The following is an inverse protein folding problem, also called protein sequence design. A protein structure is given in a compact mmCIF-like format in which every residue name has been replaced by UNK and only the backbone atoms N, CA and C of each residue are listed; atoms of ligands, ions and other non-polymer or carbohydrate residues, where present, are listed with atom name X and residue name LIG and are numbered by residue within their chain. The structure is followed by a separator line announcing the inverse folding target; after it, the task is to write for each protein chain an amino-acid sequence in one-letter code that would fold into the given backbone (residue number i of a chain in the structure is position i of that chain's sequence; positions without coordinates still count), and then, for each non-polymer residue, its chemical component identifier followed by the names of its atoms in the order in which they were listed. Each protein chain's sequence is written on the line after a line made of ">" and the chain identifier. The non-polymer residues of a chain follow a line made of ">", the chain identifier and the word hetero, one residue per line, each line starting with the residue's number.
data_IF_793620971202
#
_entry.id   IF_793620971202
#
_cell.length_a   1.000
_cell.length_b   1.000
_cell.length_c   1.000
_cell.angle_alpha   90.00
_cell.angle_beta   90.00
_cell.angle_gamma   90.00
#
_symmetry.space_group_name_H-M   'P 1'
#
loop_
_entity.id
_entity.type
_entity.pdbx_description
1 polymer ?
#
# COMPACT_ATOMS: atom_id res chain seq x y z
N UNK A 1 16.49 12.83 20.26
CA UNK A 1 17.63 12.67 20.49
C UNK A 1 17.89 11.84 19.44
N UNK A 2 19.76 12.63 18.89
CA UNK A 2 19.87 12.05 17.90
C UNK A 2 21.43 11.16 18.61
N UNK A 3 21.95 9.75 17.93
CA UNK A 3 23.03 8.98 18.28
C UNK A 3 24.15 9.54 17.43
N UNK A 4 25.13 9.74 17.95
CA UNK A 4 26.47 9.58 17.72
C UNK A 4 27.32 8.68 18.03
N UNK A 5 27.93 8.07 16.91
CA UNK A 5 28.96 6.99 16.72
C UNK A 5 30.04 6.98 16.13
N UNK A 6 31.39 7.48 17.20
CA UNK A 6 32.77 7.62 16.73
C UNK A 6 33.59 6.64 16.41
N UNK A 7 34.78 6.29 15.64
CA UNK A 7 36.04 5.58 15.89
C UNK A 7 36.93 6.66 16.56
N UNK A 8 37.37 6.16 17.27
CA UNK A 8 38.70 7.12 18.63
C UNK A 8 40.04 5.64 18.70
N UNK A 9 40.97 5.99 17.95
CA UNK A 9 42.13 5.31 18.30
C UNK A 9 42.65 5.73 19.58
N UNK A 10 43.06 4.36 20.49
CA UNK A 10 43.73 5.06 21.32
C UNK A 10 43.33 5.49 22.55
N UNK A 11 42.16 6.38 22.46
CA UNK A 11 41.25 6.82 23.59
C UNK A 11 41.31 5.74 24.63
N UNK A 12 40.81 6.51 26.01
CA UNK A 12 40.51 6.31 27.30
C UNK A 12 39.17 6.46 27.82
N UNK A 13 38.92 7.58 26.61
CA UNK A 13 38.17 8.90 27.08
C UNK A 13 37.47 9.52 26.01
N UNK A 14 36.51 10.31 25.66
CA UNK A 14 35.69 11.04 24.76
C UNK A 14 34.90 11.79 25.64
N UNK A 15 34.91 12.79 24.67
CA UNK A 15 33.50 13.67 25.27
C UNK A 15 33.26 14.78 24.06
N UNK A 16 32.39 15.04 23.89
CA UNK A 16 31.40 15.73 22.84
C UNK A 16 30.96 17.25 22.87
N UNK A 17 31.10 17.73 22.76
CA UNK A 17 31.05 19.45 22.63
C UNK A 17 30.23 19.57 21.41
N UNK A 18 29.17 20.09 22.28
CA UNK A 18 27.75 20.26 20.92
C UNK A 18 26.74 21.57 21.15
N UNK A 19 26.23 22.09 20.06
CA UNK A 19 25.45 23.22 20.59
C UNK A 19 24.85 23.49 19.15
N UNK A 20 22.98 24.55 19.04
CA UNK A 20 22.85 24.84 17.92
C UNK A 20 23.57 26.00 17.44
N UNK A 21 23.92 26.33 16.24
CA UNK A 21 24.24 27.41 15.41
C UNK A 21 24.09 28.47 15.70
N UNK A 22 24.93 29.10 16.45
CA UNK A 22 24.14 30.69 17.09
C UNK A 22 23.92 30.80 18.46
N UNK A 23 23.99 29.32 19.32
CA UNK A 23 24.42 29.59 20.33
C UNK A 23 25.37 30.06 20.97
N UNK A 24 25.81 30.64 22.73
CA UNK A 24 26.56 31.33 22.64
C UNK A 24 27.45 30.20 23.21
N UNK A 25 27.53 29.29 24.31
CA UNK A 25 27.82 28.04 24.76
C UNK A 25 27.60 26.00 24.53
N UNK A 26 28.75 25.77 24.29
CA UNK A 26 28.72 24.45 23.95
C UNK A 26 28.27 23.39 25.06
N UNK A 27 27.17 22.34 25.10
CA UNK A 27 27.08 21.53 26.16
C UNK A 27 27.54 20.48 25.83
N UNK A 28 28.63 20.14 27.11
CA UNK A 28 29.71 19.03 27.02
C UNK A 28 28.82 17.99 27.27
N UNK A 29 28.99 16.61 26.67
CA UNK A 29 28.16 15.19 26.36
C UNK A 29 29.35 14.08 26.71
N UNK A 30 29.41 13.62 28.21
CA UNK A 30 30.75 12.48 28.07
C UNK A 30 29.81 11.25 27.21
N UNK A 31 31.05 10.43 26.44
CA UNK A 31 31.05 9.55 25.40
C UNK A 31 30.96 8.12 25.69
N UNK A 32 30.45 7.10 25.86
CA UNK A 32 30.31 6.09 26.30
C UNK A 32 30.85 4.73 25.52
N UNK A 33 31.82 4.15 26.05
CA UNK A 33 32.30 3.14 25.03
C UNK A 33 31.60 2.58 24.42
N UNK A 34 31.82 1.95 23.49
CA UNK A 34 30.98 1.31 22.39
C UNK A 34 31.50 -0.30 22.16
N UNK A 35 32.27 -0.35 23.07
CA UNK A 35 33.48 -1.43 22.41
C UNK A 35 34.37 -1.76 21.50
N UNK A 36 35.61 -1.98 21.97
CA UNK A 36 36.70 -1.49 21.04
C UNK A 36 37.29 0.21 20.84
N UNK A 37 37.02 0.38 19.62
CA UNK A 37 37.42 1.90 19.25
C UNK A 37 35.99 2.67 19.43
N UNK A 38 35.02 2.22 19.18
CA UNK A 38 34.15 3.14 19.27
C UNK A 38 33.39 3.63 20.52
N UNK A 39 33.40 4.66 19.84
CA UNK A 39 32.70 5.87 21.25
C UNK A 39 31.13 6.36 20.85
N UNK A 40 29.93 6.12 21.63
CA UNK A 40 28.61 6.64 21.05
C UNK A 40 28.49 7.44 22.62
N UNK A 41 27.33 8.96 22.05
CA UNK A 41 26.39 9.54 22.63
C UNK A 41 25.19 9.69 21.98
N UNK A 42 24.26 10.55 22.83
CA UNK A 42 22.69 10.63 22.56
C UNK A 42 22.90 11.91 22.79
N UNK A 43 22.72 13.06 21.75
CA UNK A 43 22.60 14.32 21.70
C UNK A 43 20.88 14.51 21.93
N UNK A 44 20.95 15.58 23.12
CA UNK A 44 19.56 15.70 23.47
C UNK A 44 19.09 16.75 22.25
N UNK A 45 17.57 16.65 21.95
CA UNK A 45 16.64 16.97 21.09
C UNK A 45 17.20 18.78 21.20
N UNK A 46 17.07 19.03 22.62
CA UNK A 46 17.26 20.82 22.75
C UNK A 46 18.82 21.26 21.96
N UNK A 47 19.47 20.31 21.44
CA UNK A 47 20.93 21.01 20.86
C UNK A 47 20.80 20.88 19.39
N UNK A 48 19.62 20.02 18.66
CA UNK A 48 19.71 19.58 17.42
C UNK A 48 18.52 21.06 16.80
N UNK A 49 18.95 22.03 16.94
CA UNK A 49 17.77 23.63 15.92
C UNK A 49 18.43 23.56 14.64
N UNK A 50 17.81 24.20 13.90
CA UNK A 50 18.12 24.65 12.81
C UNK A 50 18.80 25.73 13.06
N UNK A 51 19.68 26.20 11.86
CA UNK A 51 20.53 25.76 10.70
C UNK A 51 20.97 24.31 10.82
N UNK A 52 21.65 24.85 11.81
CA UNK A 52 22.98 23.10 12.10
C UNK A 52 23.37 22.93 13.33
N UNK A 53 24.05 22.10 13.50
CA UNK A 53 24.95 21.39 14.74
C UNK A 53 25.86 21.90 14.87
N UNK A 54 26.40 22.39 15.58
CA UNK A 54 28.17 22.70 15.87
C UNK A 54 28.63 21.76 16.67
N UNK A 55 29.28 20.85 15.99
CA UNK A 55 29.58 20.22 17.03
C UNK A 55 31.61 19.89 16.73
N UNK A 56 32.21 19.72 18.53
CA UNK A 56 33.86 19.23 17.98
C UNK A 56 34.14 18.10 19.24
N UNK A 57 34.82 17.44 19.19
CA UNK A 57 35.30 16.16 20.12
C UNK A 57 36.44 16.25 20.53
N UNK A 58 36.90 16.01 21.81
CA UNK A 58 37.75 16.32 22.24
C UNK A 58 38.20 14.10 23.00
N UNK A 59 39.09 13.52 22.58
CA UNK A 59 39.52 12.62 23.24
C UNK A 59 40.97 12.06 24.17
N UNK A 60 41.01 11.75 24.79
CA UNK A 60 42.13 11.45 26.08
C UNK A 60 42.51 10.24 26.26
N UNK A 61 44.23 9.51 26.45
CA UNK A 61 44.28 8.48 26.60
C UNK A 61 44.35 8.35 28.07
N UNK A 62 44.61 6.97 28.63
CA UNK A 62 44.69 6.45 30.16
C UNK A 62 45.36 7.35 31.08
N UNK A 63 46.14 8.58 30.63
CA UNK A 63 47.47 9.47 31.59
C UNK A 63 46.49 10.66 31.12
N UNK A 64 45.27 10.85 30.41
CA UNK A 64 44.81 12.79 30.19
C UNK A 64 45.33 13.11 29.50
N UNK A 65 45.88 12.44 29.01
CA UNK A 65 46.68 13.11 27.28
C UNK A 65 45.34 13.59 26.23
N UNK A 66 45.84 14.30 25.61
CA UNK A 66 44.82 14.71 24.15
C UNK A 66 45.55 13.42 23.32
N UNK A 67 44.76 12.60 22.96
CA UNK A 67 44.85 12.00 21.57
C UNK A 67 43.70 11.43 20.53
N UNK A 68 43.21 12.84 20.46
CA UNK A 68 42.27 12.85 19.19
C UNK A 68 41.94 14.10 19.64
N UNK A 69 41.57 15.01 18.51
CA UNK A 69 40.50 16.39 18.54
C UNK A 69 39.93 16.25 16.97
N UNK A 70 38.62 16.57 17.04
CA UNK A 70 38.36 16.49 15.33
C UNK A 70 37.14 17.90 15.73
N UNK A 71 37.23 19.21 14.94
CA UNK A 71 37.19 20.68 15.32
C UNK A 71 37.45 20.92 16.26
N UNK A 72 37.12 22.52 16.75
CA UNK A 72 37.69 23.12 17.91
C UNK A 72 36.61 24.14 17.99
N UNK A 73 36.55 24.57 19.25
CA UNK A 73 35.09 25.80 19.78
C UNK A 73 35.63 26.94 18.77
N UNK A 74 36.90 27.35 18.24
CA UNK A 74 36.79 28.45 17.33
C UNK A 74 36.29 27.87 15.75
N UNK A 75 36.75 26.42 15.28
CA UNK A 75 36.23 25.96 14.24
C UNK A 75 35.63 24.60 14.41
N UNK A 76 34.07 24.61 14.50
CA UNK A 76 33.75 23.22 14.93
C UNK A 76 33.36 22.60 13.34
N UNK A 77 32.52 20.84 13.63
CA UNK A 77 32.64 20.81 12.54
C UNK A 77 30.94 21.19 12.24
N UNK A 78 30.31 21.11 11.28
CA UNK A 78 28.80 21.40 10.89
C UNK A 78 27.88 20.51 10.54
N UNK A 79 27.05 20.06 11.09
CA UNK A 79 26.28 19.62 10.66
C UNK A 79 24.68 19.87 10.27
N UNK A 80 24.38 20.31 8.86
CA UNK A 80 22.99 21.22 8.51
C UNK A 80 21.81 20.45 9.02
N UNK A 81 21.09 20.90 9.92
CA UNK A 81 20.08 20.78 10.26
C UNK A 81 18.59 21.10 9.85
N UNK A 82 18.00 20.85 9.23
CA UNK A 82 17.12 21.11 8.25
C UNK A 82 15.68 21.25 9.53
N UNK A 83 15.07 22.14 9.61
CA UNK A 83 13.77 22.34 10.17
C UNK A 83 13.17 20.85 9.89
N UNK A 84 12.53 20.56 10.89
CA UNK A 84 11.48 19.30 10.44
C UNK A 84 10.23 20.46 10.18
N UNK A 85 9.80 20.80 8.96
CA UNK A 85 8.28 21.51 8.25
C UNK A 85 7.70 20.17 9.21
N UNK A 86 7.50 19.75 10.25
CA UNK A 86 6.27 19.41 10.27
C UNK A 86 5.20 19.92 9.31
N UNK A 87 5.22 19.31 8.19
CA UNK A 87 3.92 19.41 7.29
C UNK A 87 2.66 19.22 8.01
N UNK A 88 2.14 20.45 8.23
CA UNK A 88 0.76 19.90 8.72
C UNK A 88 0.36 18.73 8.72
N UNK A 89 0.22 17.68 9.48
CA UNK A 89 -0.28 16.34 9.51
C UNK A 89 -1.41 16.85 8.04
N UNK A 90 -1.44 15.75 6.88
CA UNK A 90 -2.25 16.17 6.27
C UNK A 90 -3.44 16.35 6.03
N UNK A 91 -4.06 17.37 6.27
CA UNK A 91 -5.57 17.53 6.85
C UNK A 91 -6.06 16.27 7.17
N UNK A 92 -6.79 16.15 8.68
CA UNK A 92 -7.32 14.77 8.27
C UNK A 92 -8.62 15.20 7.90
N UNK A 93 -8.75 14.49 6.52
CA UNK A 93 -10.19 14.35 6.10
C UNK A 93 -10.99 14.02 6.69
N UNK A 94 -12.49 14.22 7.80
CA UNK A 94 -12.75 13.07 8.16
C UNK A 94 -14.02 12.14 7.52
N UNK A 95 -13.93 12.71 5.72
CA UNK A 95 -14.74 12.36 5.15
C UNK A 95 -14.25 11.95 3.44
N UNK A 96 -14.40 11.03 2.85
CA UNK A 96 -13.96 10.59 1.70
C UNK A 96 -15.23 9.77 0.75
N UNK A 97 -15.29 10.77 -0.59
CA UNK A 97 -15.86 10.04 -1.85
C UNK A 97 -15.10 9.52 -2.95
N UNK A 98 -15.01 8.39 -3.79
CA UNK A 98 -14.38 8.12 -4.66
C UNK A 98 -15.52 7.00 -5.32
N UNK A 99 -15.03 7.51 -6.64
CA UNK A 99 -15.68 6.56 -8.06
C UNK A 99 -14.06 6.45 -8.67
N UNK A 100 -14.47 4.75 -9.21
CA UNK A 100 -13.11 4.40 -9.78
C UNK A 100 -13.82 2.99 -11.14
N UNK A 101 -13.24 3.22 -12.10
CA UNK A 101 -13.66 2.04 -12.94
C UNK A 101 -12.33 1.45 -13.35
N UNK A 102 -12.54 0.28 -13.63
CA UNK A 102 -11.51 -0.72 -14.69
C UNK A 102 -12.09 -1.69 -15.61
N UNK A 103 -11.21 -1.90 -16.48
CA UNK A 103 -11.51 -2.90 -17.48
C UNK A 103 -10.33 -3.99 -17.93
N UNK A 104 -10.32 -4.91 -17.51
CA UNK A 104 -9.55 -5.99 -18.23
C UNK A 104 -9.76 -7.05 -19.10
N UNK A 105 -8.94 -6.79 -19.69
CA UNK A 105 -8.76 -7.93 -20.76
C UNK A 105 -8.07 -9.15 -21.15
N UNK A 106 -8.18 -10.10 -21.38
CA UNK A 106 -7.49 -11.47 -20.56
C UNK A 106 -6.61 -12.12 -22.00
N UNK A 107 -7.57 -11.78 -23.26
CA UNK A 107 -7.39 -12.34 -24.48
C UNK A 107 -7.09 -11.56 -25.90
N UNK A 108 -6.33 -10.61 -25.34
CA UNK A 108 -5.87 -9.84 -26.49
C UNK A 108 -7.00 -8.90 -27.50
N UNK A 109 -7.86 -8.55 -26.56
CA UNK A 109 -9.10 -7.47 -27.71
C UNK A 109 -10.24 -8.77 -27.92
N UNK A 110 -10.38 -9.97 -27.78
CA UNK A 110 -11.17 -10.77 -28.18
C UNK A 110 -12.88 -10.63 -28.12
N UNK A 111 -13.03 -10.21 -26.93
CA UNK A 111 -14.11 -9.46 -26.06
C UNK A 111 -14.67 -11.13 -25.50
N UNK A 112 -14.50 -12.10 -25.16
CA UNK A 112 -14.62 -13.13 -25.43
C UNK A 112 -13.88 -13.01 -23.83
N UNK A 113 -13.34 -13.15 -22.91
CA UNK A 113 -12.54 -12.90 -21.99
C UNK A 113 -11.91 -11.56 -21.30
N UNK A 114 -12.92 -10.74 -20.91
CA UNK A 114 -13.12 -10.00 -20.03
C UNK A 114 -13.50 -9.59 -18.86
N UNK A 115 -13.22 -8.31 -17.87
CA UNK A 115 -13.80 -7.72 -16.58
C UNK A 115 -13.71 -6.47 -16.67
N UNK A 116 -15.14 -5.87 -16.42
CA UNK A 116 -14.85 -4.45 -16.12
C UNK A 116 -15.70 -4.33 -14.68
N UNK A 117 -15.21 -3.14 -13.97
CA UNK A 117 -15.74 -3.25 -13.04
C UNK A 117 -15.77 -1.75 -12.31
N UNK A 118 -16.95 -0.95 -12.44
CA UNK A 118 -16.95 0.45 -10.98
C UNK A 118 -17.10 0.36 -9.87
N UNK A 119 -16.62 1.05 -9.18
CA UNK A 119 -17.45 1.50 -7.92
C UNK A 119 -17.48 2.63 -7.44
N UNK A 120 -18.43 2.96 -6.23
CA UNK A 120 -18.36 4.08 -5.75
C UNK A 120 -18.02 3.59 -4.41
N UNK A 121 -17.83 4.47 -3.48
CA UNK A 121 -17.42 4.53 -2.34
C UNK A 121 -17.44 6.29 -1.74
N UNK A 122 -17.79 5.45 -0.37
CA UNK A 122 -17.92 6.85 1.01
C UNK A 122 -17.25 6.25 2.09
N UNK A 123 -16.15 6.76 2.38
CA UNK A 123 -15.66 6.27 3.46
C UNK A 123 -15.95 7.83 4.45
N UNK A 124 -15.33 7.03 6.45
CA UNK A 124 -15.09 8.00 7.08
C UNK A 124 -14.18 7.67 8.03
N UNK A 125 -13.30 8.44 8.12
CA UNK A 125 -12.27 8.48 8.84
C UNK A 125 -12.37 8.76 10.67
N UNK A 126 -12.23 7.61 11.18
CA UNK A 126 -12.45 7.56 12.66
C UNK A 126 -11.36 7.87 13.59
N UNK A 127 -10.39 7.23 13.24
CA UNK A 127 -9.08 7.31 14.58
C UNK A 127 -9.55 7.26 15.80
N UNK A 128 -9.86 6.16 16.39
CA UNK A 128 -10.22 6.43 17.49
C UNK A 128 -10.45 4.92 18.09
N UNK A 129 -9.61 4.52 19.57
CA UNK A 129 -10.58 3.30 19.83
C UNK A 129 -10.00 1.97 18.77
N UNK A 130 -9.26 1.75 18.38
CA UNK A 130 -8.64 0.84 17.53
C UNK A 130 -9.36 0.93 15.87
N UNK A 131 -10.64 1.32 15.83
CA UNK A 131 -11.53 1.32 14.69
C UNK A 131 -10.27 3.05 13.86
N UNK A 132 -9.98 2.59 12.55
CA UNK A 132 -9.22 3.57 11.97
C UNK A 132 -10.42 4.35 10.72
N UNK A 133 -10.97 2.77 10.07
CA UNK A 133 -12.12 4.72 9.17
C UNK A 133 -13.40 3.00 8.62
N UNK A 134 -14.52 3.32 8.39
CA UNK A 134 -15.42 3.12 7.80
C UNK A 134 -16.25 3.31 6.52
N UNK A 135 -16.13 2.35 5.85
CA UNK A 135 -16.69 2.62 4.42
C UNK A 135 -17.47 2.03 3.85
N UNK A 136 -18.77 2.08 3.37
CA UNK A 136 -19.79 1.81 2.37
C UNK A 136 -19.35 2.16 0.51
N UNK A 137 -19.84 1.68 0.12
CA UNK A 137 -20.26 1.56 -1.63
C UNK A 137 -20.76 0.62 -2.41
N UNK A 138 -21.33 0.73 -2.93
CA UNK A 138 -22.01 0.27 -4.60
C UNK A 138 -21.28 0.02 -5.53
N UNK A 139 -20.83 -1.36 -6.48
CA UNK A 139 -20.02 -1.57 -7.39
C UNK A 139 -21.12 -2.58 -8.58
N UNK A 140 -20.67 -2.05 -9.66
CA UNK A 140 -21.23 -3.42 -10.79
C UNK A 140 -19.85 -3.72 -11.63
N UNK A 141 -20.31 -5.14 -11.17
CA UNK A 141 -19.34 -6.03 -11.96
C UNK A 141 -19.63 -6.64 -13.36
N UNK A 142 -18.97 -6.69 -14.40
CA UNK A 142 -19.74 -7.38 -15.78
C UNK A 142 -18.30 -7.99 -16.45
N UNK A 143 -18.04 -9.10 -16.75
CA UNK A 143 -17.27 -10.11 -17.58
C UNK A 143 -18.15 -10.94 -18.35
N UNK A 144 -16.94 -11.71 -19.00
CA UNK A 144 -17.08 -13.03 -19.87
C UNK A 144 -15.67 -13.71 -19.33
N UNK A 145 -15.74 -14.87 -19.20
CA UNK A 145 -14.62 -15.43 -18.19
C UNK A 145 -15.10 -17.04 -18.83
N UNK A 146 -13.93 -17.57 -18.23
CA UNK A 146 -14.02 -19.27 -18.45
C UNK A 146 -12.57 -20.19 -18.70
N UNK A 147 -11.95 -20.86 -19.18
CA UNK A 147 -11.52 -21.87 -19.50
C UNK A 147 -11.70 -21.54 -21.46
N UNK A 148 -11.38 -20.31 -22.05
CA UNK A 148 -11.54 -20.15 -23.18
C UNK A 148 -10.92 -20.90 -24.23
N UNK A 149 -10.13 -21.44 -23.82
CA UNK A 149 -9.21 -22.52 -24.93
C UNK A 149 -10.45 -24.01 -24.92
N UNK A 150 -10.45 -23.82 -23.72
CA UNK A 150 -11.71 -25.61 -23.68
C UNK A 150 -12.99 -25.42 -24.18
N UNK A 151 -13.39 -23.78 -23.90
CA UNK A 151 -15.01 -23.07 -24.78
C UNK A 151 -14.69 -23.51 -26.25
N UNK A 152 -13.45 -22.72 -26.87
CA UNK A 152 -12.79 -22.81 -28.03
C UNK A 152 -13.63 -24.10 -28.96
N UNK A 153 -12.43 -25.06 -27.89
CA UNK A 153 -12.66 -26.65 -28.30
C UNK A 153 -13.93 -26.74 -28.77
N UNK A 154 -14.42 -26.56 -28.09
CA UNK A 154 -16.05 -27.36 -27.85
C UNK A 154 -17.05 -26.50 -28.62
N UNK A 155 -16.84 -25.62 -29.44
CA UNK A 155 -17.24 -24.58 -30.18
C UNK A 155 -18.59 -23.68 -29.34
N UNK A 156 -18.30 -23.62 -28.27
CA UNK A 156 -19.11 -22.74 -27.10
C UNK A 156 -18.68 -21.73 -26.42
N UNK A 157 -19.84 -20.90 -26.76
CA UNK A 157 -19.33 -19.56 -25.84
C UNK A 157 -18.99 -18.96 -24.45
N UNK A 158 -18.02 -18.74 -23.89
CA UNK A 158 -17.77 -18.07 -22.67
C UNK A 158 -19.44 -17.28 -21.88
N UNK A 159 -19.13 -17.83 -20.72
CA UNK A 159 -20.91 -17.30 -19.74
C UNK A 159 -20.60 -15.98 -19.49
N UNK A 160 -21.24 -14.81 -19.83
CA UNK A 160 -21.21 -13.81 -19.17
C UNK A 160 -21.56 -13.91 -17.72
N UNK A 161 -21.19 -12.84 -16.72
CA UNK A 161 -21.15 -12.96 -15.29
C UNK A 161 -21.25 -11.31 -15.50
N UNK A 162 -22.44 -11.25 -14.52
CA UNK A 162 -22.99 -9.75 -13.83
C UNK A 162 -23.23 -9.58 -12.26
N UNK A 163 -22.56 -9.10 -11.74
CA UNK A 163 -22.88 -8.51 -10.06
C UNK A 163 -23.07 -7.14 -9.89
N UNK A 164 -24.15 -6.64 -9.63
CA UNK A 164 -24.40 -5.10 -8.87
C UNK A 164 -24.62 -5.39 -7.48
N UNK A 165 -23.60 -4.48 -6.83
CA UNK A 165 -23.60 -5.57 -4.56
C UNK A 165 -23.31 -3.71 -4.57
N UNK A 166 -24.29 -3.72 -3.10
CA UNK A 166 -23.51 -3.32 -2.20
C UNK A 166 -22.53 -3.68 -1.14
N UNK A 167 -21.73 -2.78 -0.27
CA UNK A 167 -20.78 -3.41 0.29
C UNK A 167 -20.68 -2.04 1.66
N UNK A 168 -19.73 -2.77 2.93
CA UNK A 168 -19.59 -2.17 3.81
C UNK A 168 -18.18 -2.84 4.33
N UNK A 169 -17.39 -1.77 4.77
CA UNK A 169 -15.80 -2.17 5.10
C UNK A 169 -15.54 -1.38 6.46
N UNK A 170 -14.94 -2.13 7.53
CA UNK A 170 -14.04 -1.42 8.47
C UNK A 170 -12.54 -1.75 8.19
N UNK A 171 -12.31 -0.93 8.52
CA UNK A 171 -10.28 -0.56 8.92
C UNK A 171 -10.31 -0.55 10.35
N UNK A 172 -9.64 -2.18 11.17
CA UNK A 172 -9.42 -1.92 12.12
C UNK A 172 -7.89 -2.12 12.62
N UNK A 173 -7.29 -1.15 13.61
CA UNK A 173 -6.17 -0.79 13.45
C UNK A 173 -5.50 -1.60 15.23
N UNK A 174 -5.51 -2.95 15.11
CA UNK A 174 -5.19 -3.16 16.58
C UNK A 174 -3.44 -2.66 16.91
N UNK A 175 -2.93 -2.45 16.60
CA UNK A 175 -1.08 -1.84 16.12
C UNK A 175 -1.41 -0.81 15.26
N UNK A 176 0.15 0.09 15.72
CA UNK A 176 -0.33 1.52 14.96
C UNK A 176 0.18 1.32 13.25
N UNK A 177 1.24 0.07 13.46
CA UNK A 177 1.67 -0.40 12.05
C UNK A 177 0.75 -1.96 11.14
N UNK A 178 -0.46 -1.88 11.70
CA UNK A 178 -0.88 -3.00 11.00
C UNK A 178 -2.44 -3.03 11.05
N UNK A 179 -2.93 -3.20 10.12
CA UNK A 179 -4.38 -2.98 9.73
C UNK A 179 -4.93 -4.38 9.01
N UNK A 180 -6.08 -4.39 9.92
CA UNK A 180 -7.25 -5.50 9.50
C UNK A 180 -8.75 -4.96 8.39
N UNK A 181 -8.67 -5.39 7.76
CA UNK A 181 -9.86 -4.39 6.83
C UNK A 181 -10.49 -5.13 5.92
N UNK A 182 -11.42 -6.00 6.71
CA UNK A 182 -12.97 -6.50 6.17
C UNK A 182 -14.09 -6.03 5.99
N UNK A 183 -14.36 -6.52 4.65
CA UNK A 183 -15.32 -6.49 3.55
C UNK A 183 -16.66 -7.38 3.60
N UNK A 184 -17.64 -7.04 3.66
CA UNK A 184 -18.98 -7.71 3.34
C UNK A 184 -19.66 -6.69 1.85
N UNK A 185 -20.10 -8.20 1.17
CA UNK A 185 -20.46 -7.69 -0.28
C UNK A 185 -21.69 -8.34 -0.09
N UNK A 186 -22.72 -7.71 -0.64
CA UNK A 186 -24.09 -8.46 -1.24
C UNK A 186 -25.11 -7.39 -2.45
N UNK A 187 -25.21 -8.17 -2.90
CA UNK A 187 -25.68 -8.07 -4.47
C UNK A 187 -27.05 -8.80 -5.18
N UNK A 188 -27.12 -8.43 -6.32
CA UNK A 188 -27.92 -8.98 -6.93
C UNK A 188 -26.68 -9.48 -8.73
N UNK A 189 -26.82 -10.73 -8.90
CA UNK A 189 -26.27 -11.39 -10.00
C UNK A 189 -27.40 -11.80 -10.95
N UNK A 190 -26.92 -12.88 -11.92
CA UNK A 190 -27.76 -13.44 -13.38
C UNK A 190 -28.85 -14.20 -12.46
N UNK A 191 -28.49 -15.01 -11.55
CA UNK A 191 -29.35 -16.08 -10.69
C UNK A 191 -30.00 -15.46 -9.48
N UNK A 192 -29.74 -14.39 -9.20
CA UNK A 192 -30.55 -13.43 -8.24
C UNK A 192 -29.82 -13.11 -7.03
N UNK A 193 -29.70 -13.13 -5.82
CA UNK A 193 -29.31 -12.55 -5.00
C UNK A 193 -27.83 -13.24 -4.53
N UNK A 194 -27.24 -12.51 -4.68
CA UNK A 194 -25.30 -13.09 -4.08
C UNK A 194 -24.89 -12.18 -3.21
N UNK A 195 -23.49 -12.78 -2.78
CA UNK A 195 -22.73 -12.16 -1.46
C UNK A 195 -20.94 -12.37 -1.71
N UNK A 196 -20.27 -11.79 -0.74
CA UNK A 196 -19.23 -11.66 -0.81
C UNK A 196 -18.44 -11.31 0.06
N UNK A 197 -17.41 -11.15 0.34
CA UNK A 197 -16.30 -11.32 1.17
C UNK A 197 -14.85 -10.81 0.57
N UNK A 198 -14.30 -9.65 1.29
CA UNK A 198 -12.70 -9.52 1.41
C UNK A 198 -12.23 -9.10 2.40
N UNK A 199 -11.44 -9.86 2.44
CA UNK A 199 -10.17 -9.70 3.77
C UNK A 199 -9.01 -9.29 3.13
N UNK A 200 -8.17 -7.91 3.97
CA UNK A 200 -6.89 -7.63 3.37
C UNK A 200 -6.16 -6.73 5.12
N UNK A 201 -5.49 -6.96 5.29
CA UNK A 201 -4.11 -7.00 6.05
C UNK A 201 -3.10 -6.03 5.65
N UNK A 202 -3.10 -4.64 6.04
CA UNK A 202 -2.27 -3.43 5.39
C UNK A 202 -1.34 -3.75 6.66
N UNK A 203 0.30 -3.52 5.80
CA UNK A 203 1.42 -3.19 7.17
C UNK A 203 2.27 -1.91 6.70
N UNK A 204 2.01 -1.29 7.79
CA UNK A 204 2.03 0.39 7.14
C UNK A 204 1.25 1.20 7.30
N UNK A 205 1.10 2.44 7.49
CA UNK A 205 -0.12 3.20 7.39
C UNK A 205 -0.87 3.70 6.05
N UNK A 206 -1.68 4.27 6.73
CA UNK A 206 -2.95 4.59 5.04
C UNK A 206 -2.11 5.81 4.55
N UNK A 207 -1.42 6.89 5.34
CA UNK A 207 -0.93 7.82 4.99
C UNK A 207 1.20 7.66 4.29
N UNK A 208 0.88 6.26 4.65
CA UNK A 208 2.77 5.93 4.17
C UNK A 208 2.28 5.61 3.29
N UNK A 209 3.67 5.02 2.72
CA UNK A 209 4.12 3.92 2.16
C UNK A 209 3.87 2.56 2.90
N UNK A 210 2.97 1.69 2.45
CA UNK A 210 2.12 0.37 2.84
C UNK A 210 2.11 -0.18 2.24
N UNK A 211 2.02 -2.02 2.64
CA UNK A 211 1.84 -3.00 2.23
C UNK A 211 0.24 -3.53 2.42
N UNK A 212 -0.37 -3.64 1.13
CA UNK A 212 -1.20 -4.67 1.63
C UNK A 212 -1.52 -6.08 0.77
N UNK A 213 -2.15 -6.95 1.49
CA UNK A 213 -1.80 -8.19 1.05
C UNK A 213 -4.01 -8.92 1.60
N UNK A 214 -4.09 -9.60 0.80
CA UNK A 214 -5.52 -10.68 1.03
C UNK A 214 -6.37 -11.06 -0.18
N UNK A 215 -7.15 -11.14 0.18
CA UNK A 215 -8.05 -12.01 -1.16
C UNK A 215 -9.56 -11.61 -0.81
N UNK A 216 -10.39 -11.59 -1.98
CA UNK A 216 -11.79 -11.76 -2.57
C UNK A 216 -12.76 -13.23 -3.14
N UNK A 217 -13.86 -13.07 -2.28
CA UNK A 217 -14.50 -14.41 -2.58
C UNK A 217 -15.75 -13.58 -3.12
N UNK A 218 -16.39 -13.69 -4.45
CA UNK A 218 -17.66 -12.88 -5.10
C UNK A 218 -18.13 -13.98 -5.41
N UNK A 219 -19.48 -13.79 -4.77
CA UNK A 219 -20.51 -15.27 -5.49
C UNK A 219 -20.92 -14.88 -6.77
N UNK A 220 -20.75 -15.71 -7.82
CA UNK A 220 -21.15 -16.23 -9.33
C UNK A 220 -20.10 -15.40 -10.10
N UNK A 221 -19.35 -15.00 -9.32
CA UNK A 221 -17.88 -13.92 -10.09
C UNK A 221 -16.80 -14.68 -9.96
N UNK A 222 -16.02 -15.14 -8.79
CA UNK A 222 -15.33 -16.35 -8.49
C UNK A 222 -14.41 -15.49 -7.76
N UNK A 223 -13.20 -15.65 -7.38
CA UNK A 223 -12.10 -15.23 -6.26
C UNK A 223 -10.75 -14.64 -6.78
N UNK A 224 -10.09 -13.83 -5.72
CA UNK A 224 -9.25 -13.11 -5.94
C UNK A 224 -8.13 -13.04 -4.87
N UNK A 225 -6.92 -13.36 -4.75
CA UNK A 225 -5.84 -12.77 -3.67
C UNK A 225 -4.88 -11.85 -5.04
N UNK A 226 -4.52 -10.68 -3.81
CA UNK A 226 -4.43 -9.25 -3.90
C UNK A 226 -2.75 -9.25 -2.99
N UNK A 227 -2.38 -8.54 -3.92
CA UNK A 227 -0.82 -7.86 -2.88
C UNK A 227 -1.04 -6.44 -3.46
N UNK A 228 -0.65 -5.50 -2.56
CA UNK A 228 -0.77 -3.84 -3.31
C UNK A 228 0.19 -3.54 -2.38
N UNK A 229 1.08 -2.69 -3.22
CA UNK A 229 2.25 -1.36 -2.63
C UNK A 229 1.68 -0.32 -2.58
N UNK A 230 1.30 0.84 -1.86
CA UNK A 230 0.90 2.19 -2.17
C UNK A 230 2.09 3.08 -1.50
N UNK A 231 2.81 3.96 -3.05
CA UNK A 231 3.98 4.59 -2.31
C UNK A 231 3.21 5.95 -2.42
N UNK A 232 3.59 6.52 -0.79
CA UNK A 232 3.07 8.02 -0.69
C UNK A 232 4.02 8.88 -0.71
N UNK A 233 6.03 8.45 -0.90
CA UNK A 233 6.90 9.59 -1.33
C UNK A 233 6.62 10.74 -2.06
N UNK A 234 5.41 10.30 -2.82
CA UNK A 234 5.35 11.54 -3.91
C UNK A 234 4.08 12.50 -3.27
N UNK A 235 4.07 13.28 -3.07
CA UNK A 235 3.17 14.04 -2.07
C UNK A 235 1.77 14.40 -2.84
N UNK A 236 2.63 14.62 -4.02
CA UNK A 236 1.25 15.02 -5.67
C UNK A 236 1.11 14.09 -6.41
N UNK A 237 1.57 12.90 -6.30
CA UNK A 237 1.76 11.92 -7.10
C UNK A 237 2.04 10.47 -6.44
N UNK A 238 0.54 10.00 -5.78
CA UNK A 238 0.26 9.08 -5.72
C UNK A 238 0.41 7.97 -6.27
N UNK A 239 1.42 6.79 -6.03
CA UNK A 239 1.42 5.55 -6.91
C UNK A 239 0.93 4.52 -6.29
N UNK A 240 0.35 2.99 -7.28
CA UNK A 240 -0.35 2.18 -6.61
C UNK A 240 0.48 1.13 -7.57
N UNK A 241 1.21 0.30 -6.78
CA UNK A 241 1.74 -1.44 -7.56
C UNK A 241 0.50 -2.55 -7.12
N UNK A 242 -0.02 -3.05 -7.68
CA UNK A 242 -1.05 -4.00 -7.28
C UNK A 242 -0.51 -5.26 -8.64
N UNK A 243 -0.91 -6.52 -7.57
CA UNK A 243 -0.57 -7.70 -8.68
C UNK A 243 -1.97 -8.17 -8.05
N UNK A 244 -2.57 -9.38 -8.68
CA UNK A 244 -3.75 -9.96 -8.57
C UNK A 244 -3.50 -11.26 -9.27
N UNK A 245 -3.92 -12.56 -8.50
CA UNK A 245 -4.27 -13.62 -8.73
C UNK A 245 -5.49 -14.31 -8.56
N UNK A 246 -6.17 -14.61 -9.68
CA UNK A 246 -7.59 -14.11 -9.85
C UNK A 246 -8.00 -15.00 -11.03
N UNK A 247 -9.65 -16.02 -10.73
CA UNK A 247 -10.11 -16.72 -11.93
C UNK A 247 -11.49 -15.87 -12.38
N UNK A 248 -11.56 -14.59 -11.36
CA UNK A 248 -12.25 -13.64 -12.24
C UNK A 248 -12.19 -13.26 -13.18
N UNK A 249 -13.12 -12.92 -14.38
CA UNK A 249 -14.91 -13.82 -14.01
C UNK A 249 -14.45 -15.62 -14.21
N UNK A 250 -15.41 -16.18 -12.99
CA UNK A 250 -15.34 -17.37 -13.42
C UNK A 250 -16.54 -18.15 -14.16
N UNK A 251 -15.93 -18.83 -15.50
CA UNK A 251 -16.91 -19.46 -16.31
C UNK A 251 -18.05 -19.88 -15.88
N UNK A 252 -17.90 -20.31 -14.72
CA UNK A 252 -19.04 -21.84 -13.96
C UNK A 252 -18.81 -21.89 -12.89
N UNK A 253 -19.75 -21.17 -11.91
CA UNK A 253 -19.72 -21.35 -10.30
C UNK A 253 -20.55 -22.14 -9.91
N UNK A 254 -21.47 -22.62 -11.06
CA UNK A 254 -23.03 -23.47 -10.98
C UNK A 254 -22.87 -24.95 -11.46
N UNK A 255 -23.33 -25.99 -11.03
CA UNK A 255 -23.59 -27.02 -12.13
C UNK A 255 -24.72 -26.56 -13.23
N UNK A 256 -24.43 -26.84 -13.97
CA UNK A 256 -26.06 -26.30 -14.74
C UNK A 256 -26.63 -27.82 -15.11
N UNK A 257 -28.24 -27.90 -14.93
CA UNK A 257 -29.08 -28.79 -14.70
C UNK A 257 -28.43 -29.34 -16.28
N UNK A 258 -27.68 -29.69 -17.02
CA UNK A 258 -27.51 -30.19 -18.28
C UNK A 258 -27.67 -31.40 -17.92
N UNK A 259 -28.82 -32.47 -18.21
CA UNK A 259 -28.86 -33.44 -18.52
C UNK A 259 -28.43 -34.42 -19.64
N UNK A 260 -27.19 -34.71 -19.31
CA UNK A 260 -26.75 -35.86 -20.60
C UNK A 260 -27.30 -36.59 -21.43
N UNK A 261 -27.16 -37.15 -22.38
CA UNK A 261 -27.83 -37.97 -23.40
C UNK A 261 -28.38 -39.62 -22.65
N UNK A 262 -27.51 -39.44 -21.48
CA UNK A 262 -28.24 -40.76 -20.72
C UNK A 262 -28.87 -40.12 -19.39
N UNK A 263 -29.29 -39.20 -19.01
CA UNK A 263 -29.98 -39.00 -18.37
C UNK A 263 -29.63 -38.29 -16.94
N UNK A 264 -28.13 -38.57 -16.83
CA UNK A 264 -27.51 -38.12 -15.62
C UNK A 264 -27.28 -36.88 -15.68
N UNK A 265 -27.10 -35.83 -14.73
CA UNK A 265 -26.53 -34.48 -14.73
C UNK A 265 -25.01 -34.47 -14.63
N UNK A 266 -24.60 -33.66 -15.79
CA UNK A 266 -23.59 -33.38 -16.48
C UNK A 266 -23.01 -32.22 -15.52
N UNK A 267 -22.15 -32.36 -14.44
CA UNK A 267 -21.38 -31.44 -13.88
C UNK A 267 -20.37 -31.49 -14.62
N UNK A 268 -20.39 -30.43 -15.64
CA UNK A 268 -19.68 -29.56 -16.22
C UNK A 268 -18.66 -29.05 -15.03
N UNK A 269 -17.88 -29.14 -14.76
CA UNK A 269 -16.67 -28.59 -13.61
C UNK A 269 -16.06 -28.12 -15.24
N UNK A 270 -16.03 -26.70 -15.53
CA UNK A 270 -15.52 -26.20 -16.11
C UNK A 270 -14.47 -25.39 -15.67
N UNK A 271 -13.36 -25.92 -15.31
CA UNK A 271 -12.42 -25.15 -14.49
C UNK A 271 -12.11 -23.67 -15.23
N UNK A 272 -12.22 -22.97 -14.33
CA UNK A 272 -12.11 -21.19 -14.67
C UNK A 272 -10.68 -21.77 -14.31
N UNK A 273 -9.48 -21.01 -15.91
CA UNK A 273 -8.32 -21.06 -15.50
C UNK A 273 -7.90 -19.51 -14.66
N UNK A 274 -6.91 -19.85 -13.88
CA UNK A 274 -6.13 -18.97 -13.00
C UNK A 274 -5.27 -18.13 -13.64
N UNK A 275 -5.58 -17.27 -13.83
CA UNK A 275 -4.80 -15.90 -14.71
C UNK A 275 -4.15 -15.08 -13.57
N UNK A 276 -3.73 -14.35 -13.58
CA UNK A 276 -2.27 -13.14 -12.93
C UNK A 276 -2.78 -12.04 -13.92
N UNK A 277 -2.35 -11.05 -12.80
CA UNK A 277 -2.74 -9.40 -13.63
C UNK A 277 -1.86 -8.63 -12.81
N UNK A 278 -1.07 -7.67 -13.42
CA UNK A 278 -0.44 -6.51 -12.93
C UNK A 278 -0.92 -5.17 -13.31
N UNK A 279 -1.01 -4.62 -11.85
CA UNK A 279 -1.46 -3.14 -12.09
C UNK A 279 -0.85 -2.05 -11.84
N UNK A 280 -0.72 -0.94 -12.77
CA UNK A 280 0.14 0.05 -12.30
C UNK A 280 -0.82 1.51 -12.20
N UNK A 281 -1.48 2.19 -11.58
CA UNK A 281 -1.68 3.19 -10.64
C UNK A 281 -1.10 4.95 -10.11
N UNK A 282 -1.64 5.75 -11.01
CA UNK A 282 -0.73 6.80 -10.94
C UNK A 282 -1.73 8.01 -10.66
N UNK A 283 -1.85 8.64 -9.65
CA UNK A 283 -2.99 10.02 -9.18
C UNK A 283 -1.97 11.11 -9.12
N UNK A 284 -3.17 12.04 -9.39
CA UNK A 284 -2.88 13.65 -9.11
C UNK A 284 -3.72 13.92 -8.69
N UNK A 285 -2.76 14.91 -7.50
CA UNK A 285 -3.26 15.76 -6.37
C UNK A 285 -3.44 17.02 -7.34
N UNK A 286 -4.48 17.61 -7.71
CA UNK A 286 -4.75 18.51 -8.11
C UNK A 286 -5.36 19.84 -7.49
N UNK A 287 -5.60 19.40 -6.10
CA UNK A 287 -5.75 20.36 -4.83
C UNK A 287 -6.10 19.19 -3.41
N UNK A 288 -5.54 19.63 -2.59
CA UNK A 288 -5.62 18.61 -1.42
C UNK A 288 -6.33 18.07 -0.90
N UNK A 289 -7.96 18.46 -1.42
CA UNK A 289 -9.26 17.30 -1.40
C UNK A 289 -9.53 16.54 -2.74
N UNK A 290 -8.60 16.82 -3.87
CA UNK A 290 -9.11 15.99 -4.99
C UNK A 290 -7.90 15.57 -5.77
N UNK A 291 -8.46 14.19 -5.86
CA UNK A 291 -7.18 13.40 -6.75
C UNK A 291 -7.82 12.61 -7.66
N UNK A 292 -7.09 13.03 -9.00
CA UNK A 292 -7.33 12.47 -10.25
C UNK A 292 -6.49 11.23 -10.23
N UNK A 293 -6.86 9.81 -10.92
CA UNK A 293 -6.20 8.79 -10.52
C UNK A 293 -6.48 7.94 -12.18
N UNK A 294 -5.39 7.60 -13.24
CA UNK A 294 -5.06 6.75 -14.33
C UNK A 294 -4.41 5.43 -13.80
N UNK A 295 -4.76 4.03 -14.55
CA UNK A 295 -4.74 2.77 -14.61
C UNK A 295 -4.33 2.45 -15.08
N UNK A 296 -3.16 1.72 -15.73
CA UNK A 296 -2.73 0.71 -16.88
C UNK A 296 -2.83 -0.49 -15.95
N UNK A 297 -3.54 -1.54 -16.79
CA UNK A 297 -3.11 -3.12 -16.25
C UNK A 297 -2.25 -3.94 -17.93
N UNK A 298 -1.67 -5.06 -17.21
CA UNK A 298 -1.38 -6.20 -18.29
C UNK A 298 -2.27 -7.54 -17.28
N UNK A 299 -2.68 -8.22 -17.99
CA UNK A 299 -3.19 -9.80 -17.63
C UNK A 299 -3.43 -10.64 -18.51
N UNK A 300 -3.84 -11.70 -17.66
CA UNK A 300 -3.35 -12.95 -18.99
C UNK A 300 -3.91 -14.47 -18.17
N UNK A 301 -4.18 -15.49 -18.59
CA UNK A 301 -4.56 -16.81 -18.23
C UNK A 301 -3.56 -17.49 -18.48
N UNK A 302 -2.88 -17.22 -19.63
CA UNK A 302 -1.72 -18.03 -20.03
C UNK A 302 -0.94 -16.94 -21.40
N UNK A 303 0.17 -17.46 -21.40
CA UNK A 303 0.86 -16.67 -22.12
C UNK A 303 0.28 -16.36 -23.96
N UNK A 304 -0.64 -17.11 -24.13
CA UNK A 304 -1.19 -16.79 -25.51
C UNK A 304 -2.46 -15.81 -25.18
N UNK A 305 -3.12 -15.81 -24.10
CA UNK A 305 -4.22 -15.48 -23.79
C UNK A 305 -3.93 -14.28 -22.50
N UNK A 306 -3.27 -13.00 -23.33
CA UNK A 306 -3.27 -12.04 -22.36
C UNK A 306 -3.47 -10.84 -22.97
N UNK A 307 -3.69 -9.77 -22.63
CA UNK A 307 -4.33 -8.61 -22.99
C UNK A 307 -4.23 -7.32 -21.98
N UNK A 308 -4.24 -6.09 -22.08
CA UNK A 308 -4.10 -4.70 -21.47
C UNK A 308 -5.40 -4.70 -20.76
N UNK A 309 -5.15 -3.67 -19.37
CA UNK A 309 -6.31 -3.44 -19.03
C UNK A 309 -6.41 -1.79 -18.71
N UNK A 310 -7.43 -1.00 -18.74
CA UNK A 310 -7.13 0.77 -18.31
C UNK A 310 -8.21 0.45 -17.54
N UNK A 311 -8.36 1.89 -16.90
CA UNK A 311 -8.71 2.45 -15.56
C UNK A 311 -8.49 3.68 -15.20
N UNK A 312 -9.55 4.25 -14.50
CA UNK A 312 -8.93 5.50 -13.57
C UNK A 312 -10.20 5.51 -12.42
N UNK A 313 -9.82 6.58 -11.82
CA UNK A 313 -10.99 7.39 -10.64
C UNK A 313 -10.47 8.47 -10.67
N UNK A 314 -11.41 9.01 -9.34
CA UNK A 314 -11.49 10.18 -8.78
C UNK A 314 -11.74 9.80 -7.46
N UNK A 315 -11.18 10.48 -6.54
CA UNK A 315 -11.86 10.96 -5.01
C UNK A 315 -11.91 12.52 -4.71
N UNK A 316 -12.61 12.63 -3.57
CA UNK A 316 -13.12 13.77 -2.99
C UNK A 316 -12.74 13.70 -1.55
N UNK A 317 -12.13 14.34 -1.03
CA UNK A 317 -11.92 14.33 0.86
C UNK A 317 -11.96 15.52 1.31
N UNK A 318 -12.71 15.65 2.60
CA UNK A 318 -13.36 17.06 2.96
C UNK A 318 -13.12 17.21 4.73
#
# INVERSE_FOLDING_TARGET
>A
PVQLALEIYQAAGAVLHARAKGKPSYTSLPMQPGGGIYFTVSIPAGEIEPPALEYFVEATDSLGRAVAVTGTSDLPNEVAVRPVVLEQPPRDFLATVKIATDYADYNRLRGNDYAWQTEGEFGLRIDDTGVRALRSGFGVYRGKGGGVDELDRQGREPRAVGLTYGYLEGEFAPLHAFSLIPRVIVGLGDDGVDGGAQLLFRIGNDLETNLVLGGEVLGGVGVRGIAQLELASFERVPILLRTEVTNQPAGSGRPRNDVGPDGEPTFATEGSDVGARGIAEIGYRLVDQLVVRVRGSFQGRTIQHAGPGFGGGVSYSW
#
